data_IF_387619932833
#
_entry.id   IF_387619932833
#
_cell.length_a   1.000
_cell.length_b   1.000
_cell.length_c   1.000
_cell.angle_alpha   90.00
_cell.angle_beta   90.00
_cell.angle_gamma   90.00
#
_symmetry.space_group_name_H-M   'P 1'
#
loop_
_entity.id
_entity.type
_entity.pdbx_description
1 polymer ?
#
# COMPACT_ATOMS: atom_id res chain seq x y z
N UNK A 1 21.97 22.65 6.42
CA UNK A 1 21.26 21.21 6.44
C UNK A 1 20.71 21.39 7.83
N UNK A 2 19.06 21.13 7.21
CA UNK A 2 17.90 21.21 8.60
C UNK A 2 18.57 19.99 9.61
N UNK A 3 19.08 20.91 10.82
CA UNK A 3 18.69 19.19 11.85
C UNK A 3 17.65 18.52 12.41
N UNK A 4 17.84 17.48 11.85
CA UNK A 4 16.86 16.56 12.41
C UNK A 4 16.64 16.50 13.55
N UNK A 5 15.35 16.65 14.29
CA UNK A 5 15.06 16.81 15.90
C UNK A 5 13.87 15.69 15.87
N UNK A 6 14.42 14.85 16.17
CA UNK A 6 13.37 13.32 16.94
C UNK A 6 12.26 13.96 17.18
N UNK A 7 10.78 13.26 16.58
CA UNK A 7 10.03 14.14 17.43
C UNK A 7 9.53 13.67 19.05
N UNK A 8 8.69 14.09 19.44
CA UNK A 8 8.58 13.99 20.70
C UNK A 8 7.74 12.38 20.97
N UNK A 9 8.14 11.72 21.80
CA UNK A 9 7.66 10.25 22.12
C UNK A 9 6.09 10.58 22.12
N UNK A 10 5.43 9.63 20.49
CA UNK A 10 4.13 9.78 20.43
C UNK A 10 3.38 8.81 21.07
N UNK A 11 2.37 8.52 21.69
CA UNK A 11 1.17 7.41 22.46
C UNK A 11 1.90 6.22 21.52
N UNK A 12 2.07 5.30 22.00
CA UNK A 12 2.46 3.71 21.09
C UNK A 12 1.72 3.55 20.60
N UNK A 13 2.55 3.75 18.85
CA UNK A 13 2.08 4.14 17.67
C UNK A 13 1.34 2.65 17.03
N UNK A 14 -0.38 2.64 16.57
CA UNK A 14 -0.63 1.71 15.87
C UNK A 14 0.24 0.93 15.64
N UNK A 15 0.25 -0.87 15.70
CA UNK A 15 0.71 -1.79 14.44
C UNK A 15 0.71 -1.75 13.42
N UNK A 16 -0.01 -1.14 12.56
CA UNK A 16 -0.77 -0.49 11.25
C UNK A 16 -0.82 0.79 11.26
N UNK A 17 -0.39 0.88 10.38
CA UNK A 17 -0.80 2.76 10.25
C UNK A 17 -1.03 2.81 8.39
N UNK A 18 -1.76 3.48 7.85
CA UNK A 18 -2.20 3.26 6.46
C UNK A 18 -1.99 5.19 6.54
N UNK A 19 -1.43 5.79 5.43
CA UNK A 19 -0.68 6.94 5.68
C UNK A 19 -1.15 7.58 3.99
N UNK A 20 -1.78 8.94 3.73
CA UNK A 20 -2.60 9.04 2.42
C UNK A 20 -1.71 10.21 1.98
N UNK A 21 -1.52 10.00 0.76
CA UNK A 21 -0.59 11.41 0.38
C UNK A 21 -1.04 12.25 -0.88
N UNK A 22 -1.68 13.39 -1.07
CA UNK A 22 -2.95 14.07 -2.27
C UNK A 22 -1.61 15.07 -2.99
N UNK A 23 -1.23 14.21 -4.18
CA UNK A 23 0.54 15.28 -4.53
C UNK A 23 -0.26 16.88 -4.99
N UNK A 24 -1.71 17.14 -5.01
CA UNK A 24 -1.92 18.43 -5.33
C UNK A 24 -1.39 19.61 -4.10
N UNK A 25 -1.14 18.96 -2.73
CA UNK A 25 -0.73 19.83 -1.77
C UNK A 25 0.89 19.84 -2.37
N UNK A 26 1.64 18.80 -3.16
CA UNK A 26 2.82 19.30 -3.11
C UNK A 26 2.96 20.75 -4.58
N UNK A 27 4.53 21.26 -4.57
CA UNK A 27 4.43 21.93 -5.57
C UNK A 27 4.42 21.61 -7.29
N UNK A 28 3.95 22.10 -7.88
CA UNK A 28 4.29 21.84 -9.61
C UNK A 28 4.92 20.91 -9.67
N UNK A 29 6.22 21.48 -9.36
CA UNK A 29 7.75 20.48 -9.80
C UNK A 29 8.31 20.09 -8.29
N UNK A 30 7.61 18.86 -7.42
CA UNK A 30 7.97 18.24 -6.27
C UNK A 30 8.98 17.50 -6.36
N UNK A 31 9.88 17.11 -7.63
CA UNK A 31 11.50 17.01 -7.70
C UNK A 31 12.37 17.99 -6.25
N UNK A 32 12.23 18.89 -6.38
CA UNK A 32 12.98 19.88 -5.67
C UNK A 32 12.53 19.56 -4.03
N UNK A 33 11.33 19.87 -3.86
CA UNK A 33 10.45 19.40 -2.29
C UNK A 33 10.46 18.46 -1.84
N UNK A 34 10.89 17.13 -2.69
CA UNK A 34 10.89 16.08 -2.23
C UNK A 34 12.36 15.35 -2.11
N UNK A 35 13.70 16.38 -2.87
CA UNK A 35 14.95 16.06 -2.87
C UNK A 35 15.19 15.84 -1.44
N UNK A 36 15.35 15.90 -0.17
CA UNK A 36 15.77 16.06 0.87
C UNK A 36 15.52 14.67 1.24
N UNK A 37 14.70 13.56 0.79
CA UNK A 37 13.87 12.11 1.51
C UNK A 37 14.05 11.54 0.23
N UNK A 38 14.65 12.00 -0.70
CA UNK A 38 15.09 10.64 -1.96
C UNK A 38 16.49 10.43 -2.07
N UNK A 39 16.97 9.63 -2.73
CA UNK A 39 18.09 9.03 -2.73
C UNK A 39 18.64 9.62 -4.54
N UNK A 40 20.05 9.68 -4.91
CA UNK A 40 20.68 9.66 -6.01
C UNK A 40 19.71 8.97 -6.82
N UNK A 41 20.02 7.34 -6.47
CA UNK A 41 19.64 6.01 -7.51
C UNK A 41 18.01 6.13 -7.62
N UNK A 42 17.48 6.95 -6.77
CA UNK A 42 16.16 6.79 -6.74
C UNK A 42 15.23 7.83 -7.66
N UNK A 43 16.31 8.98 -7.68
CA UNK A 43 15.90 10.25 -8.89
C UNK A 43 16.47 9.45 -9.93
N UNK A 44 17.35 8.94 -10.17
CA UNK A 44 17.99 8.23 -11.62
C UNK A 44 16.67 7.55 -12.41
N UNK A 45 16.22 6.39 -10.88
CA UNK A 45 15.66 5.55 -11.97
C UNK A 45 14.04 6.58 -11.68
N UNK A 46 13.72 7.32 -11.16
CA UNK A 46 12.39 8.33 -11.57
C UNK A 46 12.53 9.23 -12.75
N UNK A 47 13.63 9.12 -13.11
CA UNK A 47 13.90 9.63 -14.86
C UNK A 47 13.72 8.76 -16.05
N UNK A 48 13.17 7.95 -16.29
CA UNK A 48 13.15 6.44 -16.93
C UNK A 48 11.99 6.22 -16.75
N UNK A 49 10.94 7.32 -16.23
CA UNK A 49 9.47 7.03 -16.63
C UNK A 49 9.21 7.92 -17.22
N UNK A 50 8.36 7.44 -18.58
CA UNK A 50 7.65 8.31 -19.57
C UNK A 50 6.61 9.34 -19.03
N UNK A 51 5.62 9.32 -18.20
CA UNK A 51 4.91 9.95 -17.69
C UNK A 51 5.43 10.14 -16.70
N UNK A 52 5.44 12.46 -16.04
CA UNK A 52 5.55 12.69 -15.15
C UNK A 52 4.88 12.74 -14.14
N UNK A 53 3.96 12.03 -14.29
CA UNK A 53 2.71 12.19 -13.07
C UNK A 53 2.98 10.85 -12.67
N UNK A 54 3.80 9.52 -13.37
CA UNK A 54 4.27 8.41 -12.37
C UNK A 54 5.66 9.10 -11.64
N UNK A 55 6.54 9.82 -12.54
CA UNK A 55 7.83 10.09 -12.12
C UNK A 55 7.22 10.84 -10.56
N UNK A 56 6.53 11.22 -10.53
CA UNK A 56 5.78 11.99 -9.45
C UNK A 56 5.60 11.45 -8.31
N UNK A 57 4.48 10.50 -8.22
CA UNK A 57 4.11 9.24 -7.63
C UNK A 57 5.42 8.28 -6.85
N UNK A 58 6.35 7.77 -8.00
CA UNK A 58 7.46 7.16 -7.20
C UNK A 58 8.04 7.70 -6.46
N UNK A 59 8.59 9.24 -6.74
CA UNK A 59 9.57 10.03 -5.39
C UNK A 59 8.34 10.37 -4.15
N UNK A 60 7.14 10.86 -4.48
CA UNK A 60 6.44 10.63 -3.30
C UNK A 60 6.23 9.87 -2.92
N UNK A 61 5.77 8.33 -3.11
CA UNK A 61 5.95 7.66 -2.37
C UNK A 61 6.99 6.65 -1.80
N UNK A 62 8.23 7.26 -2.36
CA UNK A 62 9.69 6.90 -1.25
C UNK A 62 9.89 7.40 -0.50
N UNK A 63 9.43 9.09 -0.97
CA UNK A 63 9.81 9.92 -0.17
C UNK A 63 9.05 9.76 1.34
N UNK A 64 7.50 9.73 1.03
CA UNK A 64 6.87 9.18 2.41
C UNK A 64 7.29 8.19 3.00
N UNK A 65 7.26 7.00 2.20
CA UNK A 65 7.53 5.93 3.19
C UNK A 65 8.90 5.65 3.80
N UNK A 66 10.08 6.27 3.51
CA UNK A 66 11.03 7.30 4.26
C UNK A 66 10.97 7.85 5.21
N UNK A 67 10.08 8.50 5.19
CA UNK A 67 9.96 9.70 6.19
C UNK A 67 9.24 9.11 7.95
N UNK A 68 8.32 8.22 7.10
CA UNK A 68 7.18 7.13 7.91
C UNK A 68 8.30 6.38 8.80
N UNK A 69 9.13 5.38 8.04
CA UNK A 69 9.52 4.58 8.59
C UNK A 69 11.09 4.99 9.72
N UNK A 70 11.73 6.52 9.02
CA UNK A 70 12.65 7.23 9.73
C UNK A 70 12.13 7.31 11.10
N UNK A 71 10.61 8.18 11.26
CA UNK A 71 9.74 8.49 12.58
C UNK A 71 10.31 7.03 13.29
N UNK A 72 9.42 5.65 12.98
CA UNK A 72 9.77 4.45 13.63
C UNK A 72 10.89 4.57 14.42
N UNK A 73 12.07 4.42 13.18
CA UNK A 73 13.31 3.82 13.72
C UNK A 73 13.84 5.19 14.44
N UNK A 74 13.45 6.21 14.81
CA UNK A 74 13.80 7.51 15.00
C UNK A 74 15.86 7.41 14.38
N UNK A 75 15.65 7.76 13.03
CA UNK A 75 16.96 8.03 12.45
C UNK A 75 16.20 9.40 11.38
N UNK A 76 17.59 9.84 10.80
CA UNK A 76 17.11 10.55 10.21
C UNK A 76 17.10 10.05 8.84
N UNK A 77 16.06 10.65 7.72
CA UNK A 77 14.90 10.02 6.90
C UNK A 77 16.38 9.40 5.89
N UNK A 78 17.46 10.03 5.52
CA UNK A 78 18.49 9.55 4.44
C UNK A 78 18.95 7.97 5.19
N UNK A 79 19.04 8.02 6.53
CA UNK A 79 19.97 7.05 6.55
C UNK A 79 18.90 5.55 6.74
N UNK A 80 17.50 5.45 5.92
CA UNK A 80 16.78 4.95 5.98
C UNK A 80 17.38 4.05 4.58
N UNK A 81 17.37 3.19 4.51
CA UNK A 81 17.66 2.15 3.14
C UNK A 81 16.47 1.37 2.75
N UNK A 82 16.41 1.07 1.78
CA UNK A 82 15.35 0.50 0.98
C UNK A 82 16.43 -0.49 0.16
N UNK A 83 16.05 -1.81 0.08
CA UNK A 83 16.50 -2.99 -1.07
C UNK A 83 15.58 -3.04 -1.66
N UNK A 84 15.41 -4.09 -3.03
CA UNK A 84 14.31 -4.24 -3.79
C UNK A 84 14.42 -5.95 -3.92
N UNK A 85 13.04 -6.89 -3.33
CA UNK A 85 12.80 -8.16 -3.66
C UNK A 85 12.92 -8.59 -4.91
N UNK A 86 12.80 -9.60 -5.37
CA UNK A 86 12.36 -10.53 -7.02
C UNK A 86 11.97 -9.95 -7.84
N UNK A 87 11.04 -9.54 -7.11
CA UNK A 87 9.67 -8.28 -8.01
C UNK A 87 9.94 -6.85 -7.62
N UNK A 88 10.49 -6.25 -7.68
CA UNK A 88 10.49 -5.33 -7.47
C UNK A 88 10.11 -4.32 -6.22
N UNK A 89 9.15 -4.98 -5.22
CA UNK A 89 8.91 -4.08 -4.01
C UNK A 89 9.85 -3.70 -3.32
N UNK A 90 10.12 -2.89 -2.86
CA UNK A 90 10.74 -1.92 -1.71
C UNK A 90 10.35 -2.91 -0.32
N UNK A 91 11.88 -3.30 0.33
CA UNK A 91 12.11 -3.73 1.77
C UNK A 91 12.68 -2.71 2.20
N UNK A 92 12.49 -2.38 3.69
CA UNK A 92 13.45 -1.75 4.48
C UNK A 92 14.74 -2.95 4.61
N UNK A 93 15.80 -2.40 4.71
CA UNK A 93 17.25 -2.75 4.80
C UNK A 93 17.30 -3.66 6.18
N UNK A 94 17.87 -4.52 6.67
CA UNK A 94 17.30 -4.87 7.86
C UNK A 94 18.11 -3.79 9.15
N UNK A 95 17.14 -3.58 10.04
CA UNK A 95 18.16 -2.94 11.28
C UNK A 95 18.96 -3.66 11.62
N UNK A 96 19.80 -2.88 12.58
CA UNK A 96 20.65 -3.45 13.41
C UNK A 96 20.26 -4.62 14.42
N UNK A 97 20.87 -5.78 14.54
CA UNK A 97 20.33 -6.50 15.57
C UNK A 97 19.26 -6.21 16.84
N UNK A 98 18.21 -6.90 17.28
CA UNK A 98 17.46 -6.41 17.59
C UNK A 98 16.30 -5.11 18.22
N UNK A 99 16.72 -4.42 16.91
CA UNK A 99 15.61 -3.26 16.36
C UNK A 99 14.34 -4.02 15.77
N UNK A 100 13.41 -2.85 15.58
CA UNK A 100 11.82 -3.26 15.56
C UNK A 100 12.06 -3.56 14.06
N UNK A 101 11.25 -5.09 13.65
CA UNK A 101 11.32 -5.55 12.34
C UNK A 101 9.50 -4.34 12.06
N UNK A 102 10.15 -3.66 10.80
CA UNK A 102 9.31 -2.68 10.39
C UNK A 102 8.89 -3.08 8.40
N UNK A 103 7.35 -2.99 8.00
CA UNK A 103 7.59 -3.54 6.87
C UNK A 103 6.47 -2.60 6.31
N UNK A 104 6.34 -2.40 5.46
CA UNK A 104 5.62 -1.32 4.18
C UNK A 104 5.30 -1.42 3.17
N UNK A 105 4.39 -0.87 2.63
CA UNK A 105 3.77 -0.95 1.31
C UNK A 105 3.65 0.67 0.84
N UNK A 106 3.90 0.45 -0.39
CA UNK A 106 3.19 1.81 -1.30
C UNK A 106 2.58 1.18 -2.61
N UNK A 107 1.37 2.01 -2.74
CA UNK A 107 0.25 2.15 -3.77
C UNK A 107 0.29 3.29 -4.00
N UNK A 108 -0.63 3.57 -5.74
CA UNK A 108 -0.60 5.11 -5.98
C UNK A 108 -1.95 4.63 -6.99
N UNK A 109 -2.38 5.77 -7.40
CA UNK A 109 -3.27 6.08 -8.50
C UNK A 109 -3.55 7.33 -9.00
N UNK A 110 -3.81 8.18 -9.74
CA UNK A 110 -3.81 9.31 -9.80
C UNK A 110 -3.26 10.70 -9.19
N UNK A 111 -3.50 10.89 -8.03
CA UNK A 111 -2.58 12.66 -7.43
C UNK A 111 -2.78 11.50 -6.00
N UNK A 112 -3.03 10.64 -6.19
CA UNK A 112 -3.04 9.60 -4.86
C UNK A 112 -2.10 8.75 -4.72
N UNK A 113 -1.22 9.11 -3.56
CA UNK A 113 -0.09 8.05 -2.98
C UNK A 113 -0.78 7.41 -1.45
N UNK A 114 -0.62 6.15 -1.24
CA UNK A 114 -0.73 5.55 -0.09
C UNK A 114 0.49 4.70 0.52
N UNK A 115 0.42 4.70 1.43
CA UNK A 115 1.60 4.14 2.17
C UNK A 115 1.27 2.99 3.75
N UNK A 116 1.28 1.94 3.51
CA UNK A 116 0.91 1.16 4.48
C UNK A 116 2.49 0.80 5.28
N UNK A 117 2.04 0.99 6.53
CA UNK A 117 3.67 0.62 7.62
C UNK A 117 2.83 -0.03 8.68
N UNK A 118 3.48 -1.51 8.82
CA UNK A 118 3.62 -2.73 9.78
C UNK A 118 4.49 -2.48 10.56
N UNK A 119 3.77 -3.02 11.94
CA UNK A 119 4.82 -3.60 12.76
C UNK A 119 5.37 -4.89 12.62
N UNK A 120 5.94 -5.84 12.94
CA UNK A 120 6.26 -7.11 13.11
C UNK A 120 5.76 -7.78 11.90
N UNK A 121 5.18 -7.75 11.15
CA UNK A 121 3.80 -8.72 10.14
C UNK A 121 4.24 -7.87 8.59
N UNK A 122 4.44 -8.60 7.40
CA UNK A 122 4.27 -8.08 6.18
C UNK A 122 2.98 -7.38 6.28
N UNK A 123 3.02 -6.72 5.22
CA UNK A 123 1.70 -5.66 4.41
C UNK A 123 1.88 -5.28 3.01
N UNK A 124 0.52 -5.34 2.78
CA UNK A 124 0.20 -4.73 0.97
C UNK A 124 -1.04 -3.57 1.35
N UNK A 125 -1.01 -2.97 -0.27
CA UNK A 125 -2.18 -1.77 0.16
C UNK A 125 -2.09 -1.63 -1.33
N UNK A 126 -3.32 -1.43 -1.76
CA UNK A 126 -3.44 -1.22 -3.17
C UNK A 126 -4.29 -0.37 -2.94
N UNK A 127 -4.93 0.79 -4.33
CA UNK A 127 -5.71 1.62 -4.32
C UNK A 127 -6.59 1.94 -5.78
N UNK A 128 -7.36 1.70 -6.35
CA UNK A 128 -7.81 2.04 -7.63
C UNK A 128 -9.08 3.18 -7.39
N UNK A 129 -8.95 4.10 -8.45
CA UNK A 129 -10.31 4.80 -8.91
C UNK A 129 -11.81 4.15 -9.85
N UNK A 130 -13.03 4.31 -8.90
CA UNK A 130 -14.14 3.10 -9.19
C UNK A 130 -14.42 3.77 -10.55
N UNK A 131 -14.00 5.28 -11.49
CA UNK A 131 -14.26 5.53 -12.30
C UNK A 131 -12.97 4.90 -13.19
N UNK A 132 -12.30 4.16 -13.49
CA UNK A 132 -11.03 3.56 -14.28
C UNK A 132 -11.89 3.10 -15.21
N UNK A 133 -11.80 3.65 -16.50
CA UNK A 133 -12.31 2.68 -18.17
C UNK A 133 -11.38 1.53 -17.97
N UNK A 134 -12.33 0.48 -18.00
CA UNK A 134 -11.46 -0.85 -18.05
C UNK A 134 -12.65 -2.04 -19.22
N UNK A 135 -12.30 -2.71 -19.57
CA UNK A 135 -12.81 -3.93 -20.05
C UNK A 135 -13.06 -4.97 -18.30
N UNK A 136 -14.51 -4.56 -18.17
CA UNK A 136 -14.69 -4.83 -16.94
C UNK A 136 -14.94 -6.65 -17.52
N UNK A 137 -15.07 -7.68 -18.17
CA UNK A 137 -15.40 -8.97 -18.34
C UNK A 137 -14.38 -9.24 -18.48
N UNK A 138 -13.09 -8.59 -19.18
CA UNK A 138 -11.92 -9.27 -20.04
C UNK A 138 -10.91 -8.94 -18.48
N UNK A 139 -11.17 -7.85 -17.64
CA UNK A 139 -10.88 -8.08 -16.11
C UNK A 139 -10.98 -9.25 -15.71
N UNK A 140 -12.37 -9.41 -15.35
CA UNK A 140 -12.71 -10.11 -14.23
C UNK A 140 -12.55 -11.98 -14.66
N UNK A 141 -12.43 -11.97 -16.19
CA UNK A 141 -11.86 -13.54 -16.70
C UNK A 141 -10.51 -13.22 -16.05
N UNK A 142 -9.96 -12.63 -16.22
CA UNK A 142 -8.28 -12.57 -15.38
C UNK A 142 -7.34 -12.78 -13.98
N UNK A 143 -9.14 -12.14 -13.35
CA UNK A 143 -8.47 -11.72 -11.74
C UNK A 143 -9.50 -12.39 -10.98
N UNK A 144 -10.37 -13.03 -11.51
CA UNK A 144 -11.74 -13.42 -10.36
C UNK A 144 -11.54 -14.70 -11.00
N UNK A 145 -11.78 -15.92 -9.12
CA UNK A 145 -12.12 -17.23 -9.08
C UNK A 145 -13.24 -17.60 -9.88
N UNK A 146 -13.57 -18.93 -10.25
CA UNK A 146 -14.84 -19.24 -11.11
C UNK A 146 -15.88 -18.96 -10.01
N UNK A 147 -16.06 -19.05 -8.58
CA UNK A 147 -16.69 -18.62 -7.41
C UNK A 147 -17.18 -16.84 -7.12
N UNK A 148 -16.01 -16.59 -7.83
CA UNK A 148 -16.18 -14.71 -7.48
C UNK A 148 -17.10 -14.33 -8.88
N UNK A 149 -16.52 -15.33 -10.01
CA UNK A 149 -17.42 -14.90 -11.23
C UNK A 149 -18.62 -15.23 -11.31
N UNK A 150 -18.99 -16.38 -10.75
CA UNK A 150 -20.28 -16.67 -10.67
C UNK A 150 -21.73 -15.88 -9.80
N UNK A 151 -20.35 -15.30 -8.87
CA UNK A 151 -21.22 -14.36 -7.59
C UNK A 151 -21.27 -12.89 -8.35
N UNK A 152 -20.14 -12.29 -8.80
CA UNK A 152 -19.91 -11.00 -9.80
C UNK A 152 -20.87 -10.70 -11.37
N UNK A 153 -21.27 -12.03 -11.81
CA UNK A 153 -22.11 -12.13 -12.78
C UNK A 153 -23.78 -11.91 -12.03
N UNK A 154 -23.90 -12.22 -10.82
CA UNK A 154 -25.37 -12.08 -10.02
C UNK A 154 -25.79 -10.76 -9.70
N UNK A 155 -24.79 -10.16 -9.48
CA UNK A 155 -24.90 -8.45 -9.16
C UNK A 155 -25.45 -8.30 -10.36
N UNK A 156 -26.37 -7.10 -10.29
CA UNK A 156 -27.00 -5.78 -11.28
C UNK A 156 -26.03 -5.02 -12.04
N UNK A 157 -25.90 -5.39 -13.41
CA UNK A 157 -24.82 -4.21 -14.10
C UNK A 157 -24.60 -3.28 -13.88
N UNK A 158 -24.81 -2.73 -12.83
CA UNK A 158 -24.64 -1.07 -12.77
C UNK A 158 -23.41 -1.56 -11.66
N UNK A 159 -23.72 -2.66 -10.71
CA UNK A 159 -22.77 -2.51 -9.69
C UNK A 159 -21.05 -3.27 -9.66
N UNK A 160 -21.48 -3.98 -11.17
CA UNK A 160 -20.84 -4.92 -11.57
C UNK A 160 -18.96 -4.09 -11.93
N UNK A 161 -19.24 -3.45 -12.15
CA UNK A 161 -17.54 -2.54 -12.33
C UNK A 161 -16.89 -2.48 -10.99
N UNK A 162 -17.92 -1.39 -9.92
CA UNK A 162 -17.55 -1.12 -8.44
C UNK A 162 -17.15 -2.65 -7.86
N UNK A 163 -17.87 -3.78 -8.15
CA UNK A 163 -17.48 -4.51 -7.20
C UNK A 163 -15.92 -5.32 -7.86
N UNK A 164 -15.88 -5.35 -8.86
CA UNK A 164 -15.06 -6.03 -9.80
C UNK A 164 -13.53 -5.28 -9.06
N UNK A 165 -13.54 -3.57 -9.19
CA UNK A 165 -12.80 -3.00 -7.99
C UNK A 165 -12.42 -3.15 -7.35
N UNK A 166 -12.95 -3.24 -6.10
CA UNK A 166 -13.10 -3.60 -5.08
C UNK A 166 -12.46 -4.98 -5.28
N UNK A 167 -12.63 -6.16 -5.74
CA UNK A 167 -11.70 -7.64 -5.59
C UNK A 167 -10.46 -7.17 -6.09
N UNK A 168 -10.47 -6.32 -7.39
CA UNK A 168 -8.91 -6.30 -7.32
C UNK A 168 -8.12 -5.63 -6.83
N UNK A 169 -8.81 -4.64 -6.08
CA UNK A 169 -7.58 -4.27 -5.11
C UNK A 169 -7.53 -4.68 -4.21
N UNK A 170 -7.88 -5.51 -3.13
CA UNK A 170 -8.16 -6.64 -2.04
C UNK A 170 -6.74 -7.85 -2.80
N UNK A 171 -7.05 -8.38 -4.04
CA UNK A 171 -6.22 -9.07 -4.77
C UNK A 171 -4.83 -8.55 -4.66
N UNK A 172 -4.80 -7.57 -5.19
CA UNK A 172 -3.54 -6.70 -5.58
C UNK A 172 -2.55 -6.28 -4.35
N UNK A 173 -3.32 -6.11 -2.99
CA UNK A 173 -2.81 -6.26 -1.97
C UNK A 173 -2.35 -6.91 -1.05
N UNK A 174 -3.26 -8.16 -1.47
CA UNK A 174 -2.63 -9.44 -1.13
C UNK A 174 -1.31 -9.79 -1.65
N UNK A 175 -0.73 -9.46 -3.01
CA UNK A 175 0.06 -10.24 -4.18
C UNK A 175 0.97 -9.46 -3.14
N UNK A 176 0.99 -7.73 -2.68
CA UNK A 176 1.90 -6.92 -2.29
C UNK A 176 2.32 -7.10 -1.25
N UNK A 177 1.32 -7.95 -0.18
CA UNK A 177 1.57 -8.44 1.03
C UNK A 177 2.81 -9.55 1.27
N UNK A 178 1.77 -10.44 -0.11
CA UNK A 178 3.34 -11.53 0.46
C UNK A 178 4.53 -11.84 -0.53
N UNK A 179 4.43 -10.27 -1.63
CA UNK A 179 5.84 -10.24 -2.47
C UNK A 179 5.92 -10.89 -3.73
N UNK A 180 4.93 -11.91 -3.75
CA UNK A 180 5.11 -12.63 -5.16
C UNK A 180 5.13 -12.31 -6.35
N UNK A 181 4.51 -11.08 -6.80
CA UNK A 181 4.12 -10.84 -7.35
C UNK A 181 2.66 -10.99 -8.33
N UNK A 182 2.99 -10.61 -9.36
CA UNK A 182 1.73 -10.44 -10.39
C UNK A 182 1.79 -12.51 -11.23
N UNK A 183 2.94 -12.74 -10.84
CA UNK A 183 3.78 -14.26 -11.58
C UNK A 183 2.56 -15.15 -10.94
N UNK A 184 2.38 -14.86 -9.88
CA UNK A 184 0.73 -15.96 -8.82
C UNK A 184 -0.47 -16.09 -9.46
N UNK A 185 -0.93 -14.97 -10.25
CA UNK A 185 -2.31 -14.60 -10.98
C UNK A 185 -3.35 -14.14 -9.93
N UNK A 186 -3.66 -13.15 -10.02
CA UNK A 186 -4.73 -12.52 -9.03
C UNK A 186 -5.77 -14.02 -8.47
N UNK A 187 -6.31 -14.49 -9.96
CA UNK A 187 -7.40 -15.57 -9.73
C UNK A 187 -7.27 -16.99 -8.96
N UNK A 188 -5.85 -16.81 -8.21
CA UNK A 188 -5.49 -17.96 -7.10
C UNK A 188 -5.98 -17.64 -5.73
N UNK A 189 -6.13 -15.92 -5.90
CA UNK A 189 -6.68 -15.74 -4.56
C UNK A 189 -8.15 -14.99 -4.85
N UNK A 190 -8.62 -16.17 -3.28
CA UNK A 190 -9.88 -15.58 -3.21
C UNK A 190 -10.25 -15.03 -2.05
N UNK A 191 -11.44 -13.88 -2.53
CA UNK A 191 -11.70 -12.85 -1.70
C UNK A 191 -12.99 -12.86 -1.77
N UNK A 192 -13.47 -12.43 -0.56
CA UNK A 192 -14.93 -11.97 0.07
C UNK A 192 -15.62 -11.30 -1.15
N UNK A 193 -16.69 -11.05 -1.62
CA UNK A 193 -17.78 -10.28 -1.82
C UNK A 193 -17.83 -9.24 -1.19
N UNK A 194 -18.67 -9.77 -0.10
CA UNK A 194 -19.68 -9.16 1.02
C UNK A 194 -18.38 -7.95 2.11
N UNK A 195 -17.08 -8.26 2.00
CA UNK A 195 -16.63 -7.07 1.96
C UNK A 195 -16.41 -6.95 3.51
N UNK A 196 -16.60 -8.13 4.47
CA UNK A 196 -17.06 -8.03 6.11
C UNK A 196 -15.10 -7.13 7.00
N UNK A 197 -15.10 -6.80 7.77
CA UNK A 197 -13.98 -5.95 8.44
C UNK A 197 -12.43 -6.91 8.72
N UNK A 198 -12.83 -8.03 8.40
CA UNK A 198 -11.40 -8.78 8.25
C UNK A 198 -12.27 -10.37 7.29
N UNK A 199 -11.63 -10.24 6.22
CA UNK A 199 -12.15 -11.79 5.76
C UNK A 199 -10.90 -12.38 4.80
N UNK A 200 -10.74 -13.51 5.92
CA UNK A 200 -9.03 -14.47 5.47
C UNK A 200 -9.16 -14.83 3.50
N UNK A 201 -8.08 -14.47 3.17
CA UNK A 201 -8.21 -15.11 1.77
C UNK A 201 -7.67 -16.35 2.23
N UNK A 202 -8.03 -16.92 0.98
CA UNK A 202 -7.80 -18.50 0.40
C UNK A 202 -7.58 -18.38 -1.41
N UNK A 203 -6.79 -19.61 -1.42
CA UNK A 203 -6.65 -19.53 -2.73
C UNK A 203 -7.84 -20.57 -3.55
N UNK A 204 -7.41 -20.44 -5.21
CA UNK A 204 -8.41 -20.71 -5.94
C UNK A 204 -9.82 -22.26 -5.07
N UNK A 205 -8.52 -22.74 -4.86
CA UNK A 205 -9.27 -23.97 -4.22
C UNK A 205 -9.95 -24.00 -2.98
N UNK A 206 -10.01 -22.75 -1.99
CA UNK A 206 -10.43 -23.02 -0.82
C UNK A 206 -9.63 -22.98 -0.02
N UNK A 207 -8.36 -23.46 -0.33
CA UNK A 207 -7.05 -23.80 1.18
C UNK A 207 -6.92 -22.18 1.44
N UNK A 208 -6.62 -22.02 2.46
CA UNK A 208 -6.33 -20.90 3.52
C UNK A 208 -4.59 -21.54 3.36
N UNK A 209 -3.80 -20.60 2.55
CA UNK A 209 -2.45 -20.95 2.18
C UNK A 209 -2.02 -21.55 3.51
N UNK A 210 -1.65 -23.29 3.43
CA UNK A 210 -1.42 -23.96 4.38
C UNK A 210 -2.05 -23.40 6.18
N UNK A 211 -3.10 -24.11 5.76
CA UNK A 211 -4.41 -23.83 7.24
C UNK A 211 -3.17 -23.05 8.46
N UNK A 212 -3.58 -21.80 8.20
CA UNK A 212 -2.59 -20.99 9.39
C UNK A 212 -3.10 -22.04 10.75
N UNK A 213 -2.05 -22.69 11.19
CA UNK A 213 -1.87 -23.32 12.50
C UNK A 213 -2.43 -22.28 13.36
N UNK A 214 -2.63 -21.03 13.49
CA UNK A 214 -3.09 -20.41 14.37
C UNK A 214 -3.33 -18.61 13.68
N UNK A 215 -4.13 -17.72 14.53
CA UNK A 215 -4.96 -16.77 13.95
C UNK A 215 -4.02 -15.84 13.46
N UNK A 216 -2.42 -16.27 14.04
CA UNK A 216 -1.27 -15.18 13.55
C UNK A 216 -0.74 -15.09 12.25
N UNK A 217 -1.02 -16.46 11.71
CA UNK A 217 -0.70 -17.21 10.05
C UNK A 217 -1.46 -16.70 8.97
N UNK A 218 -2.73 -16.29 9.30
CA UNK A 218 -3.82 -15.75 8.77
C UNK A 218 -3.71 -14.38 8.21
N UNK A 219 -4.09 -13.86 6.78
CA UNK A 219 -4.01 -12.88 6.31
C UNK A 219 -5.28 -12.45 6.61
N UNK A 220 -5.47 -10.93 7.03
CA UNK A 220 -6.40 -9.90 7.09
C UNK A 220 -6.35 -9.09 6.66
N UNK A 221 -7.62 -8.42 5.99
CA UNK A 221 -8.32 -7.52 4.99
C UNK A 221 -8.87 -6.65 5.62
N UNK A 222 -8.89 -5.80 5.21
CA UNK A 222 -9.94 -3.98 5.71
C UNK A 222 -9.54 -3.85 3.75
N UNK A 223 -10.71 -3.50 3.28
CA UNK A 223 -11.30 -2.85 2.24
C UNK A 223 -11.56 -1.04 3.22
N UNK A 224 -11.38 -0.08 2.17
CA UNK A 224 -11.35 1.26 2.15
C UNK A 224 -11.84 2.06 0.95
N UNK A 225 -12.71 3.15 1.52
CA UNK A 225 -13.02 4.12 0.78
C UNK A 225 -11.96 5.76 0.62
N UNK A 226 -11.67 5.93 -0.23
CA UNK A 226 -11.01 7.47 -0.11
C UNK A 226 -11.70 8.30 -0.73
N UNK A 227 -12.09 9.46 -0.60
CA UNK A 227 -12.37 10.83 -1.45
C UNK A 227 -11.89 10.40 -2.29
N UNK A 228 -12.06 11.25 -3.69
CA UNK A 228 -12.29 11.29 -5.03
C UNK A 228 -12.67 9.95 -5.62
N UNK A 229 -13.62 9.34 -5.20
CA UNK A 229 -13.94 8.06 -5.96
C UNK A 229 -13.26 7.10 -5.84
N UNK A 230 -12.19 7.12 -4.82
CA UNK A 230 -11.56 5.80 -4.67
C UNK A 230 -11.60 4.97 -3.79
N UNK A 231 -11.34 3.97 -4.28
CA UNK A 231 -11.31 2.52 -3.15
C UNK A 231 -10.10 1.81 -3.05
N UNK A 232 -9.38 1.00 -2.18
CA UNK A 232 -8.75 0.34 -1.90
C UNK A 232 -8.43 -0.76 -1.11
N UNK A 233 -7.86 -1.59 -0.58
CA UNK A 233 -7.65 -2.31 0.36
C UNK A 233 -6.36 -2.56 1.06
N UNK A 234 -5.75 -2.94 2.24
CA UNK A 234 -4.85 -3.07 3.26
C UNK A 234 -5.04 -4.79 3.58
N UNK A 235 -3.72 -5.07 3.33
CA UNK A 235 -3.77 -6.92 3.79
C UNK A 235 -2.43 -6.52 4.77
N UNK A 236 -2.56 -7.68 5.85
CA UNK A 236 -1.33 -7.68 6.90
C UNK A 236 -1.90 -9.24 6.89
N UNK A 237 -0.26 -9.91 7.72
CA UNK A 237 -0.55 -11.27 8.13
C UNK A 237 -0.71 -10.88 9.66
N UNK A 238 -1.32 -12.09 10.49
CA UNK A 238 -2.31 -11.95 11.25
C UNK A 238 -3.64 -10.93 11.51
N UNK A 239 -3.73 -10.72 12.68
CA UNK A 239 -4.98 -9.50 13.48
C UNK A 239 -4.34 -8.26 12.53
N UNK A 240 -5.65 -7.61 12.21
CA UNK A 240 -5.22 -6.37 11.81
C UNK A 240 -5.85 -5.30 13.24
N UNK A 241 -5.39 -4.41 13.51
CA UNK A 241 -5.79 -3.64 14.69
C UNK A 241 -6.68 -2.75 14.53
N UNK A 242 -7.85 -2.33 15.33
CA UNK A 242 -9.32 -2.15 15.35
C UNK A 242 -9.24 -0.79 16.22
N UNK A 243 -9.56 0.49 15.58
CA UNK A 243 -9.62 0.29 14.27
C UNK A 243 -8.18 0.64 13.36
N UNK A 244 -7.88 0.29 11.98
CA UNK A 244 -6.64 0.55 11.28
C UNK A 244 -6.36 2.22 11.77
N UNK A 245 -5.24 2.40 11.74
CA UNK A 245 -5.43 3.71 12.08
C UNK A 245 -4.85 5.00 10.78
N UNK A 246 -5.89 5.43 10.13
CA UNK A 246 -5.47 6.26 8.78
C UNK A 246 -5.01 7.97 9.17
N UNK A 247 -4.23 8.35 8.69
CA UNK A 247 -3.37 9.56 8.71
C UNK A 247 -3.58 10.31 7.29
N UNK A 248 -2.90 11.34 7.02
CA UNK A 248 -2.82 12.23 6.24
C UNK A 248 -1.59 12.58 6.44
N UNK A 249 -0.62 12.65 5.71
CA UNK A 249 0.88 12.88 4.91
C UNK A 249 1.04 14.07 4.85
N UNK A 250 -0.11 15.05 4.56
CA UNK A 250 0.56 16.53 4.40
C UNK A 250 1.11 17.37 4.98
N UNK A 251 0.50 17.55 6.31
CA UNK A 251 1.61 18.06 7.61
C UNK A 251 3.48 17.52 6.96
N UNK A 252 3.51 16.22 6.99
CA UNK A 252 4.98 15.81 6.97
C UNK A 252 5.82 16.02 5.91
N UNK A 253 5.12 16.13 4.48
CA UNK A 253 6.08 16.78 3.35
C UNK A 253 5.97 18.32 2.99
N UNK A 254 4.97 18.98 3.85
CA UNK A 254 4.97 20.55 3.79
C UNK A 254 6.79 20.92 4.61
N UNK A 255 7.09 21.90 3.92
CA UNK A 255 8.44 22.55 4.64
C UNK A 255 7.96 23.27 5.92
N UNK A 256 8.40 22.90 7.25
CA UNK A 256 7.49 24.26 8.13
C UNK A 256 8.45 25.87 6.96
N UNK A 257 7.33 26.56 7.49
CA UNK A 257 7.27 27.97 7.14
C UNK A 257 8.71 28.68 7.50
N UNK A 258 9.37 28.92 6.99
CA UNK A 258 10.77 29.64 7.35
C UNK A 258 10.02 30.88 8.25
N UNK A 259 9.56 31.10 9.74
CA UNK A 259 9.30 32.13 10.33
C UNK A 259 10.66 33.46 9.95
#
# INVERSE_FOLDING_TARGET
>A
VPRWTSPPRTPQESPLTVWRLCLDVLPKTPDAALRPWITPAERERARRYRATADRHRHLAGRALARLLLARRLRCPPPAVAFTEGPHGKPHLEAPAPGGPSLHFNIAHTGTTVVVAVSQDEPVGVDVEPLGRDVDTDALAGRILTAAEQAQWRALPPAERPAALLHLWTCKEAFVKATGEGLGRGAHTVACDLDGGPATALSDAEGHVPASPRTAAEAWALCPFALPNNLVGAVVRRGALPHPVAWRTAAPLVRRPRQA
#
